data_IF_597213936035
#
_entry.id   IF_597213936035
#
_cell.length_a   1.000
_cell.length_b   1.000
_cell.length_c   1.000
_cell.angle_alpha   90.00
_cell.angle_beta   90.00
_cell.angle_gamma   90.00
#
_symmetry.space_group_name_H-M   'P 1'
#
loop_
_entity.id
_entity.type
_entity.pdbx_description
1 polymer ?
#
# COMPACT_ATOMS: atom_id res chain seq x y z
N UNK A 1 27.38 23.66 -23.61
CA UNK A 1 27.12 22.34 -22.86
C UNK A 1 26.80 23.31 -21.55
N UNK A 2 25.34 23.41 -21.27
CA UNK A 2 25.18 23.22 -19.86
C UNK A 2 24.36 21.58 -19.45
N UNK A 3 24.66 21.69 -18.57
CA UNK A 3 24.86 19.87 -17.55
C UNK A 3 23.13 20.41 -17.44
N UNK A 4 22.45 19.36 -17.66
CA UNK A 4 20.53 19.59 -17.14
C UNK A 4 20.95 19.14 -15.48
N UNK A 5 19.97 20.34 -15.26
CA UNK A 5 19.26 20.18 -13.74
C UNK A 5 19.08 18.95 -13.79
N UNK A 6 19.08 17.70 -13.26
CA UNK A 6 18.27 16.39 -12.54
C UNK A 6 17.84 17.07 -11.51
N UNK A 7 16.34 17.55 -11.61
CA UNK A 7 15.53 17.88 -10.33
C UNK A 7 15.45 16.92 -9.82
N UNK A 8 16.36 16.58 -8.80
CA UNK A 8 15.92 15.26 -8.13
C UNK A 8 14.21 15.57 -7.24
N UNK A 9 13.50 14.57 -7.74
CA UNK A 9 12.09 15.00 -7.39
C UNK A 9 12.45 14.73 -5.90
N UNK A 10 11.91 15.00 -5.05
CA UNK A 10 11.73 14.98 -3.83
C UNK A 10 10.55 13.95 -3.56
N UNK A 11 10.71 13.02 -2.95
CA UNK A 11 9.83 12.06 -3.00
C UNK A 11 8.22 12.68 -2.48
N UNK A 12 7.16 12.27 -2.86
CA UNK A 12 5.52 13.02 -2.82
C UNK A 12 5.39 13.01 -1.46
N UNK A 13 6.00 11.91 0.11
CA UNK A 13 5.74 12.09 1.38
C UNK A 13 7.06 11.65 2.11
N UNK A 14 6.90 12.56 3.10
CA UNK A 14 7.99 12.63 4.42
C UNK A 14 7.88 11.31 4.87
N UNK A 15 8.49 10.22 4.43
CA UNK A 15 8.60 8.59 4.34
C UNK A 15 9.14 8.56 6.12
N UNK A 16 9.92 9.14 6.55
CA UNK A 16 10.51 9.06 8.05
C UNK A 16 9.51 9.61 8.90
N UNK A 17 9.00 10.29 8.83
CA UNK A 17 7.69 10.82 9.86
C UNK A 17 6.77 9.91 9.32
N UNK A 18 5.93 9.57 9.07
CA UNK A 18 4.88 9.22 8.66
C UNK A 18 5.05 7.17 8.97
N UNK A 19 6.13 7.22 8.49
CA UNK A 19 5.99 5.58 9.47
C UNK A 19 6.77 5.40 10.83
N UNK A 20 6.93 6.67 11.15
CA UNK A 20 7.03 6.24 12.50
C UNK A 20 6.05 6.72 13.62
N UNK A 21 5.15 7.56 12.86
CA UNK A 21 3.67 8.59 13.65
C UNK A 21 3.39 7.27 14.14
N UNK A 22 2.98 6.97 15.46
CA UNK A 22 2.32 5.88 16.31
C UNK A 22 2.67 4.82 16.34
N UNK A 23 4.29 4.13 16.06
CA UNK A 23 4.62 3.11 16.02
C UNK A 23 4.63 1.96 17.28
N UNK A 24 3.28 1.79 17.73
CA UNK A 24 2.85 0.94 18.55
C UNK A 24 2.92 -0.42 18.00
N UNK A 25 3.79 -0.39 16.74
CA UNK A 25 2.86 -1.92 15.75
C UNK A 25 4.54 -2.65 15.48
N UNK A 26 5.45 -2.58 16.33
CA UNK A 26 6.55 -2.80 16.24
C UNK A 26 6.35 -4.71 15.83
N UNK A 27 5.18 -5.51 17.04
CA UNK A 27 4.99 -6.84 16.93
C UNK A 27 4.14 -6.61 15.22
N UNK A 28 3.66 -6.16 14.63
CA UNK A 28 3.03 -6.23 13.26
C UNK A 28 4.35 -6.61 12.32
N UNK A 29 5.58 -6.08 12.16
CA UNK A 29 6.55 -6.64 11.30
C UNK A 29 6.81 -8.01 11.66
N UNK A 30 7.13 -8.68 12.49
CA UNK A 30 7.96 -9.38 13.21
C UNK A 30 7.09 -10.57 12.56
N UNK A 31 5.60 -10.35 12.75
CA UNK A 31 4.97 -11.57 12.13
C UNK A 31 5.16 -11.68 10.28
N UNK A 32 5.12 -10.57 10.17
CA UNK A 32 5.30 -10.44 8.53
C UNK A 32 6.31 -11.15 8.06
N UNK A 33 7.50 -10.84 8.13
CA UNK A 33 8.99 -11.24 8.21
C UNK A 33 8.90 -13.04 8.27
N UNK A 34 8.49 -12.94 9.73
CA UNK A 34 8.30 -14.85 9.99
C UNK A 34 7.88 -15.63 9.28
N UNK A 35 6.59 -15.29 8.40
CA UNK A 35 5.94 -16.12 7.98
C UNK A 35 6.49 -16.10 6.78
N UNK A 36 7.13 -15.22 5.95
CA UNK A 36 7.71 -15.10 4.45
C UNK A 36 9.07 -16.13 4.59
N UNK A 37 9.40 -16.36 6.01
CA UNK A 37 10.67 -16.70 6.11
C UNK A 37 10.41 -18.17 6.47
N UNK A 38 9.22 -18.79 7.19
CA UNK A 38 8.99 -20.12 7.38
C UNK A 38 8.08 -20.86 6.62
N UNK A 39 7.66 -19.81 4.97
CA UNK A 39 6.68 -20.78 4.45
C UNK A 39 7.39 -20.14 3.17
N UNK A 40 8.25 -21.45 2.40
CA UNK A 40 8.42 -21.18 0.94
C UNK A 40 7.05 -21.28 -0.26
N UNK A 41 6.13 -21.87 -0.20
CA UNK A 41 4.75 -21.66 -0.74
C UNK A 41 4.30 -20.69 -0.28
N UNK A 42 3.49 -19.77 -1.41
CA UNK A 42 3.04 -18.67 -1.51
C UNK A 42 1.15 -18.63 -0.82
N UNK A 43 1.09 -19.86 -1.09
CA UNK A 43 -0.42 -20.41 -0.22
C UNK A 43 -0.85 -20.43 0.95
N UNK A 44 0.73 -20.92 1.33
CA UNK A 44 1.00 -21.01 2.75
C UNK A 44 1.19 -20.10 3.51
N UNK A 45 2.24 -18.83 2.86
CA UNK A 45 2.24 -17.75 3.29
C UNK A 45 1.38 -17.03 3.61
N UNK A 46 0.29 -16.76 2.34
CA UNK A 46 -1.22 -16.33 2.44
C UNK A 46 -1.75 -16.87 3.95
N UNK A 47 -2.19 -18.08 4.14
CA UNK A 47 -2.80 -18.28 5.46
C UNK A 47 -1.93 -17.95 6.44
N UNK A 48 -1.22 -18.21 6.35
CA UNK A 48 -0.01 -17.47 7.53
C UNK A 48 -0.79 -15.72 8.19
N UNK A 49 -0.71 -15.60 7.21
CA UNK A 49 -0.94 -13.61 7.38
C UNK A 49 -2.37 -13.26 6.98
N UNK A 50 -3.12 -14.19 6.91
CA UNK A 50 -4.64 -13.90 6.34
C UNK A 50 -5.60 -13.18 8.01
N UNK A 51 -5.05 -13.39 9.22
CA UNK A 51 -5.52 -12.57 10.03
C UNK A 51 -4.86 -11.61 10.27
N UNK A 52 -3.79 -11.77 9.78
CA UNK A 52 -2.55 -10.31 10.20
C UNK A 52 -3.22 -9.29 9.17
N UNK A 53 -3.25 -9.28 8.04
CA UNK A 53 -3.81 -8.57 7.28
C UNK A 53 -5.55 -8.10 7.07
N UNK A 54 -6.10 -8.65 8.37
CA UNK A 54 -7.32 -8.42 8.33
C UNK A 54 -8.75 -9.00 6.90
N UNK A 55 -8.47 -9.76 6.32
CA UNK A 55 -8.53 -10.25 5.31
C UNK A 55 -9.51 -11.25 6.21
N UNK A 56 -9.86 -11.76 6.89
CA UNK A 56 -10.46 -13.20 7.83
C UNK A 56 -11.96 -12.65 8.03
N UNK A 57 -12.58 -11.00 7.98
CA UNK A 57 -13.42 -10.42 8.25
C UNK A 57 -14.70 -10.86 7.42
N UNK A 58 -14.27 -11.31 5.98
CA UNK A 58 -15.24 -11.40 5.00
C UNK A 58 -14.79 -12.39 3.83
N UNK A 59 -13.36 -13.18 4.09
CA UNK A 59 -13.46 -14.38 3.28
C UNK A 59 -12.76 -15.33 3.65
N UNK A 60 -13.15 -16.53 3.46
CA UNK A 60 -12.37 -18.23 4.10
C UNK A 60 -11.29 -17.86 3.00
N UNK A 61 -10.28 -18.00 3.61
CA UNK A 61 -9.37 -18.59 3.61
C UNK A 61 -9.02 -19.86 2.88
N UNK A 62 -9.62 -21.40 3.27
CA UNK A 62 -10.21 -22.38 2.97
C UNK A 62 -10.67 -22.68 1.49
N UNK A 63 -11.37 -21.49 1.20
CA UNK A 63 -12.22 -21.42 -0.07
C UNK A 63 -11.18 -20.85 -0.80
N UNK A 64 -9.92 -19.86 -0.45
CA UNK A 64 -9.27 -19.07 -1.60
C UNK A 64 -8.00 -20.14 -1.89
N UNK A 65 -7.52 -21.00 -0.77
CA UNK A 65 -6.30 -21.76 -1.27
C UNK A 65 -6.96 -23.04 -2.29
N UNK A 66 -8.27 -23.45 -2.52
CA UNK A 66 -8.94 -24.21 -2.75
C UNK A 66 -9.35 -23.74 -4.39
N UNK A 67 -9.57 -22.58 -4.57
CA UNK A 67 -10.05 -21.91 -5.81
C UNK A 67 -8.64 -21.82 -6.37
N UNK A 68 -7.99 -21.63 -5.90
CA UNK A 68 -5.74 -21.47 -7.10
C UNK A 68 -5.03 -22.16 -6.44
N UNK A 69 -3.88 -22.83 -7.35
CA UNK A 69 -2.70 -22.99 -7.18
C UNK A 69 -1.60 -22.27 -7.47
N UNK A 70 -0.26 -23.15 -6.52
CA UNK A 70 0.63 -21.98 -6.30
C UNK A 70 1.12 -21.65 -7.96
N UNK A 71 1.17 -22.47 -8.67
CA UNK A 71 1.56 -22.44 -10.29
C UNK A 71 1.18 -21.36 -10.53
N UNK A 72 -0.31 -21.52 -10.56
CA UNK A 72 -1.23 -20.65 -11.27
C UNK A 72 -0.50 -18.83 -10.49
N UNK A 73 -0.27 -18.97 -9.49
CA UNK A 73 -0.04 -17.78 -8.98
C UNK A 73 1.57 -16.97 -9.46
N UNK A 74 2.22 -18.28 -9.80
CA UNK A 74 3.36 -17.67 -10.46
C UNK A 74 3.20 -16.95 -11.86
N UNK A 75 2.55 -18.16 -12.53
CA UNK A 75 2.03 -17.39 -13.77
C UNK A 75 1.37 -16.01 -13.85
N UNK A 76 0.91 -15.89 -12.73
CA UNK A 76 -0.24 -14.29 -12.40
C UNK A 76 1.08 -13.16 -12.33
N UNK A 77 2.14 -13.47 -11.22
CA UNK A 77 3.02 -12.81 -10.98
C UNK A 77 3.69 -11.93 -12.23
N UNK A 78 3.77 -12.68 -13.33
CA UNK A 78 4.72 -12.34 -14.75
C UNK A 78 3.67 -11.06 -15.56
N UNK A 79 2.24 -11.21 -15.07
CA UNK A 79 1.77 -10.19 -15.57
C UNK A 79 1.77 -8.76 -15.40
N UNK A 80 0.86 -8.04 -16.22
CA UNK A 80 0.92 -6.64 -15.36
C UNK A 80 -0.09 -6.54 -14.47
N UNK A 81 0.00 -5.77 -13.26
CA UNK A 81 -1.11 -5.88 -12.12
C UNK A 81 -2.05 -5.11 -12.02
N UNK A 82 -2.88 -5.00 -12.65
CA UNK A 82 -3.93 -4.68 -13.01
C UNK A 82 -4.90 -5.64 -13.92
N UNK A 83 -3.85 -6.25 -14.63
CA UNK A 83 -5.09 -7.79 -15.28
C UNK A 83 -4.50 -8.61 -14.57
N UNK A 84 -3.19 -9.14 -13.68
CA UNK A 84 -3.26 -10.31 -12.84
C UNK A 84 -4.27 -9.84 -11.62
N UNK A 85 -4.82 -9.21 -11.22
CA UNK A 85 -5.64 -9.10 -10.21
C UNK A 85 -7.20 -9.24 -10.54
N UNK A 86 -7.56 -8.87 -12.25
CA UNK A 86 -8.45 -8.94 -12.64
C UNK A 86 -8.61 -10.55 -12.90
N UNK A 87 -7.65 -11.03 -13.92
CA UNK A 87 -7.62 -12.80 -13.80
C UNK A 87 -8.03 -13.20 -12.62
N UNK A 88 -7.38 -12.72 -11.49
CA UNK A 88 -6.85 -13.50 -10.07
C UNK A 88 -8.60 -13.35 -9.63
N UNK A 89 -9.14 -12.23 -9.51
CA UNK A 89 -10.13 -11.49 -9.04
C UNK A 89 -11.77 -12.92 -9.04
N UNK A 90 -11.64 -12.80 -11.11
CA UNK A 90 -12.82 -13.32 -11.68
C UNK A 90 -12.96 -14.49 -10.89
N UNK A 91 -11.66 -15.38 -11.09
CA UNK A 91 -10.97 -16.64 -10.69
C UNK A 91 -11.43 -17.24 -9.13
N UNK A 92 -11.09 -16.08 -8.45
CA UNK A 92 -11.49 -16.41 -6.78
C UNK A 92 -13.08 -16.29 -6.79
N UNK A 93 -14.02 -15.81 -7.58
CA UNK A 93 -15.36 -15.53 -7.43
C UNK A 93 -15.81 -16.50 -8.15
N UNK A 94 -15.53 -17.27 -9.77
CA UNK A 94 -15.99 -18.04 -10.30
C UNK A 94 -15.82 -19.67 -9.47
N UNK A 95 -14.72 -19.79 -8.57
CA UNK A 95 -14.34 -20.43 -7.24
C UNK A 95 -15.56 -20.65 -6.06
N UNK A 96 -16.02 -19.65 -5.84
CA UNK A 96 -16.55 -19.00 -4.58
C UNK A 96 -16.26 -18.59 -3.36
N UNK A 97 -14.99 -18.41 -3.57
CA UNK A 97 -13.72 -17.73 -2.41
C UNK A 97 -14.52 -16.09 -2.62
N UNK A 98 -14.96 -15.19 -3.36
CA UNK A 98 -15.23 -14.27 -3.17
C UNK A 98 -16.44 -14.22 -3.59
N UNK A 99 -17.74 -13.36 -3.14
CA UNK A 99 -18.77 -13.00 -3.35
C UNK A 99 -18.69 -12.11 -4.72
N UNK A 100 -17.79 -10.88 -5.06
CA UNK A 100 -17.26 -10.14 -5.46
C UNK A 100 -16.27 -10.04 -6.36
N UNK A 101 -15.93 -9.48 -7.36
CA UNK A 101 -14.71 -9.31 -7.75
C UNK A 101 -14.07 -7.66 -7.06
N UNK A 102 -13.52 -8.00 -6.24
CA UNK A 102 -12.38 -7.36 -5.56
C UNK A 102 -11.19 -7.22 -5.85
N UNK A 103 -10.02 -6.43 -5.70
CA UNK A 103 -8.57 -6.58 -5.93
C UNK A 103 -7.91 -6.45 -4.54
N UNK A 104 -8.37 -6.61 -3.11
CA UNK A 104 -7.57 -6.52 -2.02
C UNK A 104 -7.40 -7.94 -1.90
N UNK A 105 -8.00 -8.61 -1.84
CA UNK A 105 -7.51 -10.13 -1.65
C UNK A 105 -6.39 -11.22 -3.10
N UNK A 106 -6.98 -10.82 -4.46
CA UNK A 106 -6.34 -11.01 -5.44
C UNK A 106 -4.58 -10.41 -5.36
N UNK A 107 -4.83 -8.94 -4.85
CA UNK A 107 -3.65 -8.21 -4.80
C UNK A 107 -2.39 -8.49 -3.58
N UNK A 108 -2.96 -9.08 -2.53
CA UNK A 108 -2.90 -10.16 -1.26
C UNK A 108 -1.89 -11.23 -2.01
N UNK A 109 -2.17 -12.24 -2.19
CA UNK A 109 -1.81 -13.20 -2.94
C UNK A 109 -0.95 -13.42 -3.99
N UNK A 110 -1.39 -11.93 -4.92
CA UNK A 110 -0.09 -12.13 -6.13
C UNK A 110 1.07 -11.05 -4.91
N UNK A 111 1.02 -10.44 -3.84
CA UNK A 111 1.66 -10.10 -3.34
C UNK A 111 2.64 -10.76 -2.44
N UNK A 112 2.46 -11.91 -1.73
CA UNK A 112 3.37 -12.93 -1.07
C UNK A 112 3.64 -13.90 -1.67
N UNK A 113 3.31 -13.97 -2.94
CA UNK A 113 3.62 -14.73 -4.18
C UNK A 113 5.03 -14.28 -5.02
N UNK A 114 4.94 -12.58 -5.25
CA UNK A 114 5.99 -12.24 -5.54
C UNK A 114 7.39 -11.41 -4.13
N UNK A 115 7.09 -12.04 -3.14
CA UNK A 115 8.22 -11.55 -2.53
C UNK A 115 8.69 -12.56 -1.79
N UNK A 116 9.87 -12.32 -1.65
CA UNK A 116 11.21 -13.20 -1.53
C UNK A 116 11.31 -13.15 0.35
N UNK A 117 11.67 -14.07 0.96
CA UNK A 117 12.05 -14.23 2.21
C UNK A 117 12.21 -13.20 3.00
N UNK A 118 12.63 -12.58 2.66
CA UNK A 118 13.01 -10.74 3.27
C UNK A 118 12.71 -9.86 2.74
N UNK A 119 12.01 -10.09 1.24
CA UNK A 119 11.91 -8.76 0.42
C UNK A 119 10.32 -8.50 0.44
N UNK A 120 9.69 -7.70 0.23
CA UNK A 120 8.44 -6.84 0.05
C UNK A 120 8.34 -6.47 -1.43
N UNK A 121 7.14 -7.03 -1.68
CA UNK A 121 7.05 -6.95 -3.11
C UNK A 121 6.55 -5.51 -3.65
N UNK A 122 7.58 -4.44 -4.36
CA UNK A 122 6.88 -3.77 -4.56
C UNK A 122 6.45 -3.36 -6.14
N UNK A 123 6.06 -4.49 -6.48
CA UNK A 123 5.22 -4.70 -8.04
C UNK A 123 3.75 -5.15 -7.58
N UNK A 124 3.43 -5.62 -6.22
CA UNK A 124 2.04 -5.98 -6.20
C UNK A 124 2.01 -5.75 -4.46
N UNK A 125 2.34 -4.01 -4.27
CA UNK A 125 1.80 -3.63 -2.78
C UNK A 125 0.79 -3.67 -2.42
N UNK A 126 0.70 -4.11 -1.13
CA UNK A 126 -0.34 -4.58 0.00
C UNK A 126 -1.26 -3.43 -0.38
N UNK A 127 -2.19 -3.74 -0.83
CA UNK A 127 -3.21 -2.80 -1.15
C UNK A 127 -4.67 -2.89 0.38
N UNK A 128 -5.02 -1.43 0.31
CA UNK A 128 -5.69 -0.57 1.76
C UNK A 128 -6.60 0.26 1.62
N UNK A 129 -7.77 0.74 1.86
CA UNK A 129 -8.43 1.84 1.56
C UNK A 129 -7.39 2.78 1.87
N UNK A 130 -6.75 2.76 3.14
CA UNK A 130 -5.74 4.13 3.65
C UNK A 130 -5.13 4.71 2.50
N UNK A 131 -4.22 3.18 1.67
CA UNK A 131 -3.07 3.16 1.01
C UNK A 131 -3.49 3.63 -0.46
N UNK A 132 -4.62 3.55 -0.68
CA UNK A 132 -5.55 4.52 -2.07
C UNK A 132 -6.07 5.97 -1.68
N UNK A 133 -6.24 6.39 -0.04
CA UNK A 133 -6.39 7.51 0.10
C UNK A 133 -5.11 8.39 0.01
N UNK A 134 -4.13 8.17 0.75
CA UNK A 134 -2.80 8.65 0.10
C UNK A 134 -2.40 8.84 -1.23
N UNK A 135 -2.56 7.60 -2.11
CA UNK A 135 -2.24 7.52 -2.94
C UNK A 135 -2.88 8.61 -4.09
N UNK A 136 -4.18 8.80 -4.43
CA UNK A 136 -5.45 9.88 -4.82
C UNK A 136 -4.97 11.19 -4.02
N UNK A 137 -4.25 11.24 -3.10
CA UNK A 137 -3.83 12.74 -2.55
C UNK A 137 -2.61 12.95 -3.22
N UNK A 138 -1.57 12.19 -3.29
CA UNK A 138 -0.18 12.18 -3.50
C UNK A 138 0.22 12.24 -5.08
N UNK A 139 -0.75 11.58 -5.61
CA UNK A 139 -0.67 11.63 -7.13
C UNK A 139 -1.24 13.02 -7.85
N UNK A 140 -1.87 13.60 -7.45
CA UNK A 140 -2.07 14.93 -7.94
C UNK A 140 -3.77 14.68 -8.72
N UNK A 141 -4.09 13.79 -8.83
CA UNK A 141 -5.58 13.14 -9.44
C UNK A 141 -6.38 13.41 -8.60
N UNK A 142 -6.19 15.18 -8.31
CA UNK A 142 -7.71 15.51 -7.97
C UNK A 142 -7.93 16.82 -8.48
N UNK A 143 -8.71 17.51 -9.59
CA UNK A 143 -9.42 18.18 -9.42
C UNK A 143 -10.70 18.20 -8.57
N UNK A 144 -10.70 18.64 -7.41
CA UNK A 144 -11.87 19.29 -6.56
C UNK A 144 -12.82 17.69 -5.81
N UNK A 145 -13.51 18.16 -4.97
CA UNK A 145 -14.55 17.85 -3.85
C UNK A 145 -14.72 16.25 -3.96
N UNK A 146 -14.06 15.29 -4.77
CA UNK A 146 -14.68 13.69 -5.00
C UNK A 146 -14.27 13.22 -3.31
N UNK A 147 -15.57 12.21 -2.83
CA UNK A 147 -15.18 11.51 -1.28
C UNK A 147 -14.55 10.34 -1.87
N UNK A 148 -13.63 9.98 -1.20
CA UNK A 148 -12.96 8.56 -1.48
C UNK A 148 -13.46 7.03 -1.81
N UNK A 149 -13.29 7.00 -2.68
CA UNK A 149 -14.33 5.82 -3.47
C UNK A 149 -13.80 4.48 -2.64
N UNK A 150 -14.99 4.39 -2.16
CA UNK A 150 -15.31 2.90 -1.66
C UNK A 150 -14.89 1.38 -2.67
N UNK A 151 -15.38 2.09 -3.87
CA UNK A 151 -15.58 1.39 -5.14
C UNK A 151 -13.82 1.13 -6.33
N UNK A 152 -13.04 1.62 -5.35
CA UNK A 152 -11.64 1.48 -5.44
C UNK A 152 -10.76 0.11 -5.25
N UNK A 153 -11.00 -0.17 -4.53
CA UNK A 153 -10.99 -2.07 -4.29
C UNK A 153 -11.36 -2.48 -5.11
N UNK A 154 -12.68 -2.38 -6.53
CA UNK A 154 -13.27 -3.07 -6.93
C UNK A 154 -13.05 -2.37 -8.52
N UNK A 155 -12.10 -1.74 -8.80
CA UNK A 155 -11.40 -1.64 -10.00
C UNK A 155 -9.62 -2.00 -9.73
N UNK A 156 -9.57 -3.07 -11.01
CA UNK A 156 -8.46 -3.40 -11.54
C UNK A 156 -7.20 -2.11 -12.11
N UNK A 157 -7.88 -1.80 -13.24
CA UNK A 157 -6.99 -0.62 -13.52
C UNK A 157 -7.18 0.28 -12.44
N UNK A 158 -7.51 0.55 -11.77
CA UNK A 158 -6.98 1.65 -10.50
C UNK A 158 -5.81 1.23 -9.70
N UNK A 159 -5.51 -0.32 -9.31
CA UNK A 159 -4.87 -1.05 -8.17
C UNK A 159 -4.01 -0.86 -9.29
N UNK A 160 -3.42 -1.71 -10.63
CA UNK A 160 -2.45 -1.07 -11.61
C UNK A 160 -1.67 0.06 -11.66
N UNK A 161 -2.41 1.00 -11.38
CA UNK A 161 -2.16 2.40 -11.08
C UNK A 161 -1.31 3.30 -10.24
N UNK A 162 -2.02 2.26 -8.85
CA UNK A 162 -1.74 2.39 -7.76
C UNK A 162 0.01 2.04 -7.84
N UNK A 163 0.36 0.54 -8.39
CA UNK A 163 1.14 -0.34 -8.22
C UNK A 163 2.67 0.80 -8.96
N UNK A 164 2.43 1.31 -10.21
CA UNK A 164 3.28 2.33 -11.15
C UNK A 164 3.47 3.49 -10.18
N UNK A 165 2.42 3.71 -9.12
CA UNK A 165 2.91 5.08 -8.62
C UNK A 165 3.95 4.74 -7.44
N UNK A 166 3.61 3.64 -7.14
CA UNK A 166 4.25 3.17 -5.83
C UNK A 166 5.89 2.86 -6.23
N UNK A 167 5.86 2.29 -7.49
CA UNK A 167 7.39 2.20 -7.78
C UNK A 167 8.19 3.00 -8.26
N UNK A 168 7.42 4.17 -8.69
CA UNK A 168 8.02 5.12 -9.37
C UNK A 168 8.47 6.41 -8.33
N UNK A 169 7.59 5.90 -6.84
CA UNK A 169 7.79 7.28 -5.93
C UNK A 169 8.09 6.68 -4.58
N UNK A 170 8.77 5.74 -4.47
CA UNK A 170 9.63 5.14 -3.36
C UNK A 170 10.51 5.52 -3.19
N UNK A 171 11.50 6.40 -2.38
CA UNK A 171 12.38 6.82 -2.29
C UNK A 171 13.51 6.02 -2.72
N UNK A 172 14.75 6.68 -3.23
CA UNK A 172 16.01 5.40 -2.94
C UNK A 172 16.15 5.20 -1.68
N UNK A 173 16.96 4.17 -1.23
CA UNK A 173 17.26 3.49 -0.02
C UNK A 173 15.94 3.22 1.11
N UNK A 174 15.01 3.48 0.70
CA UNK A 174 13.74 3.25 1.61
C UNK A 174 13.21 1.89 1.20
N UNK A 175 13.37 0.86 2.09
CA UNK A 175 12.71 -0.50 1.70
C UNK A 175 10.83 -0.80 1.90
N UNK A 176 10.66 -0.81 0.53
CA UNK A 176 9.22 -1.09 0.10
C UNK A 176 8.05 -1.10 1.33
N UNK A 177 8.33 -1.57 2.18
CA UNK A 177 7.50 -2.25 3.47
C UNK A 177 7.51 -1.12 3.81
N UNK A 178 8.76 0.02 4.20
CA UNK A 178 8.32 1.39 5.26
C UNK A 178 7.92 2.06 4.39
N UNK A 179 7.68 2.25 3.08
CA UNK A 179 6.78 3.13 2.01
C UNK A 179 5.48 3.15 2.32
N UNK A 180 4.82 1.73 2.09
CA UNK A 180 3.81 1.44 2.41
C UNK A 180 3.01 1.74 3.58
N UNK A 181 3.80 0.97 5.05
CA UNK A 181 3.47 1.51 6.19
C UNK A 181 3.31 3.36 6.45
N UNK A 182 3.90 4.15 5.74
CA UNK A 182 3.94 5.73 5.81
C UNK A 182 2.97 6.10 4.25
N UNK A 183 2.64 5.10 3.63
CA UNK A 183 0.99 5.47 2.53
C UNK A 183 0.22 5.21 3.94
N UNK A 184 -0.08 3.85 4.16
CA UNK A 184 -1.17 3.67 5.23
C UNK A 184 -1.39 4.31 6.02
N UNK A 185 -0.28 5.01 6.71
CA UNK A 185 -0.54 6.00 8.03
C UNK A 185 -0.76 7.45 7.46
N UNK A 186 -0.42 7.85 6.74
CA UNK A 186 -0.61 9.14 6.34
C UNK A 186 -2.26 9.13 5.10
N UNK A 187 -2.68 8.17 4.90
CA UNK A 187 -4.17 7.63 4.12
C UNK A 187 -4.67 7.80 5.31
N UNK A 188 -4.88 6.98 6.28
CA UNK A 188 -5.49 7.29 7.92
C UNK A 188 -5.98 8.45 8.14
N UNK A 189 -4.51 9.21 8.29
CA UNK A 189 -5.00 10.36 8.85
C UNK A 189 -5.32 11.31 7.97
N UNK A 190 -5.65 11.21 6.77
CA UNK A 190 -6.22 12.21 5.33
C UNK A 190 -7.80 11.79 5.77
N UNK A 191 -8.22 10.27 6.02
CA UNK A 191 -9.70 10.06 6.13
C UNK A 191 -10.21 10.36 7.22
N UNK A 192 -9.13 10.85 8.20
CA UNK A 192 -9.75 11.15 9.67
C UNK A 192 -9.89 12.36 9.66
N UNK A 193 -9.39 13.41 9.00
CA UNK A 193 -9.63 15.18 8.93
C UNK A 193 -11.04 15.38 9.07
N UNK A 194 -11.67 15.95 9.70
CA UNK A 194 -12.90 16.31 9.09
C UNK A 194 -13.04 17.30 8.19
N UNK A 195 -12.13 17.41 7.10
CA UNK A 195 -11.75 18.26 5.73
C UNK A 195 -12.46 17.34 4.98
N UNK A 196 -13.45 18.09 3.80
CA UNK A 196 -13.94 16.95 2.99
C UNK A 196 -12.93 17.56 1.40
N UNK A 197 -12.42 18.50 1.23
CA UNK A 197 -11.84 18.91 0.45
C UNK A 197 -9.88 19.39 0.59
N UNK A 198 -9.39 18.99 -0.70
CA UNK A 198 -7.89 18.43 -0.70
C UNK A 198 -6.99 19.68 -0.08
N UNK A 199 -7.70 21.08 -0.64
CA UNK A 199 -7.22 22.27 -0.07
C UNK A 199 -7.64 22.58 1.35
N UNK A 200 -8.28 22.11 2.14
CA UNK A 200 -8.79 22.25 3.44
C UNK A 200 -7.24 21.25 4.26
N UNK A 201 -7.08 19.82 3.68
CA UNK A 201 -6.28 18.99 4.06
C UNK A 201 -4.46 19.70 3.74
N UNK A 202 -4.51 20.12 2.49
CA UNK A 202 -2.89 20.79 2.56
C UNK A 202 -3.00 21.99 3.70
N UNK A 203 -4.36 22.84 3.76
CA UNK A 203 -3.81 24.08 4.84
C UNK A 203 -3.27 23.45 6.39
N UNK A 204 -4.19 22.25 6.51
CA UNK A 204 -4.34 21.59 7.74
C UNK A 204 -2.78 20.81 7.79
N UNK A 205 -2.45 19.94 6.77
CA UNK A 205 -0.84 19.16 6.95
C UNK A 205 0.07 20.53 6.54
N UNK A 206 0.39 21.60 6.44
CA UNK A 206 1.12 22.58 6.29
C UNK A 206 0.69 23.47 7.83
N UNK A 207 -0.03 23.51 7.99
CA UNK A 207 -0.36 23.83 9.46
C UNK A 207 0.07 23.11 10.94
N UNK A 208 0.13 21.77 10.72
CA UNK A 208 1.14 20.77 11.42
C UNK A 208 2.50 20.37 11.59
N UNK A 209 2.91 20.41 9.58
CA UNK A 209 4.15 21.06 9.56
C UNK A 209 5.27 22.46 9.99
N UNK A 210 4.45 23.17 10.32
CA UNK A 210 4.66 24.67 11.02
C UNK A 210 4.72 24.02 12.17
N UNK A 211 3.54 23.91 12.76
CA UNK A 211 3.47 23.60 14.33
C UNK A 211 4.88 22.43 15.03
N UNK A 212 4.96 21.38 14.21
CA UNK A 212 5.94 20.60 14.08
C UNK A 212 7.48 21.34 13.95
N UNK A 213 7.80 22.13 12.83
CA UNK A 213 8.61 22.67 12.60
C UNK A 213 9.03 23.76 14.11
N UNK A 214 7.79 24.22 14.79
CA UNK A 214 8.36 25.60 15.64
C UNK A 214 8.54 25.17 16.71
N UNK A 215 7.68 24.23 17.41
CA UNK A 215 8.11 22.84 18.75
C UNK A 215 9.10 22.48 18.57
N UNK A 216 10.33 21.98 17.39
CA UNK A 216 11.55 21.44 16.98
C UNK A 216 12.80 22.74 17.23
N UNK A 217 12.31 23.86 16.88
CA UNK A 217 12.88 25.22 17.25
C UNK A 217 13.61 25.34 18.61
N UNK A 218 11.91 24.72 19.56
CA UNK A 218 12.92 25.18 20.65
C UNK A 218 13.35 23.43 21.63
N UNK A 219 13.81 22.64 20.95
CA UNK A 219 13.82 21.13 21.32
C UNK A 219 15.87 20.40 20.60
N UNK A 220 15.97 21.23 19.42
CA UNK A 220 17.60 20.90 18.91
C UNK A 220 17.65 19.60 18.31
N UNK A 221 16.45 19.40 17.60
CA UNK A 221 17.59 18.44 17.07
C UNK A 221 16.60 18.53 15.05
N UNK A 222 17.93 18.58 14.08
CA UNK A 222 17.11 18.77 12.84
C UNK A 222 16.87 17.98 11.90
N UNK A 223 15.88 18.16 10.87
CA UNK A 223 15.47 17.61 9.81
C UNK A 223 15.91 18.60 8.63
N UNK A 224 16.64 18.30 7.56
CA UNK A 224 17.43 19.39 6.62
C UNK A 224 16.18 19.37 5.71
N UNK A 225 16.07 20.17 5.55
CA UNK A 225 15.44 21.18 3.82
C UNK A 225 15.77 20.65 2.31
#
# INVERSE_FOLDING_TARGET
>A
MSSKSETEMSPPLNVAFWSRWNAGQQDDESVYIDALRTHNDPLARAKALWDWKDLSRGVDVDAVVDAVSTEELYELVGQPPSEAVAVLGEKLVGGGALANPTVVTPAFLLHVTASGLNEYSTRFPLFDVRCWVAYVYLAGRRTGDEPLPGSATQSAPRFGAFSEFFQETIPQDVPGRVYEHALFRFGAYIAALPSTTVANVDEHLLALEDAVCKSYESEGYAIIR
#
